data_IF_873694732798
#
_entry.id   IF_873694732798
#
_cell.length_a   1.000
_cell.length_b   1.000
_cell.length_c   1.000
_cell.angle_alpha   90.00
_cell.angle_beta   90.00
_cell.angle_gamma   90.00
#
_symmetry.space_group_name_H-M   'P 1'
#
loop_
_entity.id
_entity.type
_entity.pdbx_description
1 polymer ?
#
# COMPACT_ATOMS: atom_id res chain seq x y z
N UNK A 1 20.56 4.59 15.46
CA UNK A 1 19.30 4.44 15.44
C UNK A 1 19.06 5.11 13.57
N UNK A 2 18.32 4.18 13.20
CA UNK A 2 18.03 3.78 11.76
C UNK A 2 16.70 4.61 11.63
N UNK A 3 16.02 5.15 10.56
CA UNK A 3 15.10 6.01 10.11
C UNK A 3 14.50 5.04 9.00
N UNK A 4 13.01 4.16 9.19
CA UNK A 4 12.69 3.52 7.60
C UNK A 4 11.48 4.17 7.49
N UNK A 5 11.39 3.54 6.50
CA UNK A 5 9.54 4.13 5.79
C UNK A 5 9.67 2.72 5.13
N UNK A 6 7.89 1.85 5.86
CA UNK A 6 7.63 0.70 5.91
C UNK A 6 6.53 0.40 5.32
N UNK A 7 5.68 0.43 4.21
CA UNK A 7 4.37 0.07 3.80
C UNK A 7 4.11 -0.85 4.15
N UNK A 8 2.99 -1.01 5.41
CA UNK A 8 2.40 -1.93 5.71
C UNK A 8 0.78 -2.01 5.68
N UNK A 9 0.21 -3.48 5.84
CA UNK A 9 -1.31 -2.69 5.75
C UNK A 9 -1.89 -2.36 7.29
N UNK A 10 -2.87 -1.98 7.49
CA UNK A 10 -3.53 -1.34 8.76
C UNK A 10 -3.87 -2.19 9.60
N UNK A 11 -4.19 -3.54 9.15
CA UNK A 11 -4.31 -4.84 9.91
C UNK A 11 -3.30 -5.24 10.97
N UNK A 12 -2.24 -5.13 10.38
CA UNK A 12 -0.82 -4.87 10.69
C UNK A 12 -0.37 -4.32 11.96
N UNK A 13 -0.83 -3.22 11.59
CA UNK A 13 -0.31 -1.56 11.93
C UNK A 13 -1.17 -1.58 13.63
N UNK A 14 -2.47 -1.84 13.23
CA UNK A 14 -3.20 -2.58 14.50
C UNK A 14 -2.99 -3.30 15.43
N UNK A 15 -1.80 -4.28 15.13
CA UNK A 15 -1.11 -5.11 15.82
C UNK A 15 -0.28 -4.65 16.49
N UNK A 16 0.15 -3.49 16.41
CA UNK A 16 1.59 -2.65 16.69
C UNK A 16 3.04 -3.47 15.56
N UNK A 17 2.62 -3.81 14.82
CA UNK A 17 3.44 -4.58 14.13
C UNK A 17 4.18 -4.18 12.64
N UNK A 18 5.13 -4.17 11.97
CA UNK A 18 5.48 -3.63 10.37
C UNK A 18 5.37 -5.20 10.17
N UNK A 19 5.23 -5.24 8.70
CA UNK A 19 5.60 -6.40 8.03
C UNK A 19 5.92 -6.42 6.68
N UNK A 20 6.74 -7.33 6.07
CA UNK A 20 7.49 -7.22 4.74
C UNK A 20 7.36 -8.80 4.02
N UNK A 21 7.17 -8.76 2.64
CA UNK A 21 6.77 -10.37 2.37
C UNK A 21 7.93 -10.84 1.91
N UNK A 22 8.06 -12.06 2.19
CA UNK A 22 8.85 -13.31 1.59
C UNK A 22 8.45 -14.57 2.26
N UNK A 23 6.97 -14.78 1.90
CA UNK A 23 6.56 -16.16 2.03
C UNK A 23 7.31 -17.05 2.32
N UNK A 24 8.14 -17.69 1.59
CA UNK A 24 9.04 -19.02 1.70
C UNK A 24 9.87 -18.77 2.91
N UNK A 25 10.01 -17.77 3.13
CA UNK A 25 11.85 -17.34 4.18
C UNK A 25 11.02 -16.76 5.19
N UNK A 26 11.04 -17.68 6.28
CA UNK A 26 10.53 -17.08 7.71
C UNK A 26 12.27 -16.09 8.19
N UNK A 27 11.64 -15.13 8.42
CA UNK A 27 13.14 -13.95 9.18
C UNK A 27 13.47 -14.24 10.39
N UNK A 28 12.30 -14.85 11.59
CA UNK A 28 11.99 -14.70 13.01
C UNK A 28 13.41 -16.54 13.10
N UNK A 29 13.53 -16.82 12.03
CA UNK A 29 14.10 -18.11 12.04
C UNK A 29 16.04 -18.10 11.98
N UNK A 30 16.55 -16.03 11.69
CA UNK A 30 17.68 -16.46 11.35
C UNK A 30 18.18 -15.44 12.25
N UNK A 31 19.95 -15.15 12.05
CA UNK A 31 20.20 -14.58 13.16
C UNK A 31 21.09 -13.34 12.10
N UNK A 32 21.16 -13.66 11.15
CA UNK A 32 22.17 -12.46 10.14
C UNK A 32 20.95 -12.63 8.74
N UNK A 33 21.01 -11.31 8.16
CA UNK A 33 20.19 -10.47 7.12
C UNK A 33 21.65 -11.25 5.70
N UNK A 34 22.75 -11.85 6.00
CA UNK A 34 23.28 -12.40 5.18
C UNK A 34 22.51 -13.87 5.36
N UNK A 35 22.17 -14.25 5.71
CA UNK A 35 21.69 -16.36 5.98
C UNK A 35 20.24 -15.84 5.52
N UNK A 36 19.34 -15.31 5.84
CA UNK A 36 18.32 -14.52 4.71
C UNK A 36 18.06 -14.47 3.71
N UNK A 37 18.90 -13.50 3.29
CA UNK A 37 19.36 -13.67 2.04
C UNK A 37 20.25 -14.46 0.92
N UNK A 38 20.42 -15.19 1.80
CA UNK A 38 21.07 -16.59 0.88
C UNK A 38 19.65 -17.39 0.92
N UNK A 39 18.92 -17.80 1.82
CA UNK A 39 17.72 -18.37 2.19
C UNK A 39 16.89 -17.88 0.98
N UNK A 40 16.47 -16.48 0.99
CA UNK A 40 15.67 -16.23 0.04
C UNK A 40 16.13 -16.55 -1.73
N UNK A 41 17.43 -16.55 -1.77
CA UNK A 41 18.41 -16.75 -2.94
C UNK A 41 17.60 -18.63 -3.42
N UNK A 42 17.50 -18.72 -2.32
CA UNK A 42 17.27 -20.50 -2.55
C UNK A 42 15.89 -20.93 -2.57
N UNK A 43 15.26 -20.32 -1.90
CA UNK A 43 13.59 -20.70 -2.30
C UNK A 43 12.91 -20.33 -3.28
N UNK A 44 13.46 -19.13 -3.94
CA UNK A 44 12.57 -18.86 -5.06
C UNK A 44 13.13 -18.85 -6.12
N UNK A 45 12.53 -19.18 -7.36
CA UNK A 45 13.30 -19.79 -8.90
C UNK A 45 13.87 -18.08 -9.39
N UNK A 46 13.14 -17.10 -9.21
CA UNK A 46 13.64 -15.71 -9.78
C UNK A 46 14.72 -15.06 -8.72
N UNK A 47 15.28 -15.82 -7.52
CA UNK A 47 15.78 -15.23 -6.44
C UNK A 47 15.58 -14.28 -6.13
N UNK A 48 16.62 -13.45 -5.53
CA UNK A 48 15.95 -11.84 -4.46
C UNK A 48 16.11 -10.85 -5.41
N UNK A 49 16.42 -10.73 -6.77
CA UNK A 49 16.81 -9.60 -7.57
C UNK A 49 17.03 -8.39 -6.39
N UNK A 50 16.85 -6.85 -7.11
CA UNK A 50 17.36 -5.72 -6.31
C UNK A 50 16.84 -5.83 -4.74
N UNK A 51 16.01 -6.76 -4.28
CA UNK A 51 15.64 -6.16 -2.84
C UNK A 51 16.75 -6.45 -1.95
N UNK A 52 17.37 -7.38 -1.96
CA UNK A 52 19.06 -7.45 -0.81
C UNK A 52 18.84 -6.57 -0.01
N UNK A 53 19.19 -5.23 -0.49
CA UNK A 53 19.21 -3.79 0.56
C UNK A 53 17.72 -3.53 1.49
N UNK A 54 16.78 -4.15 0.65
CA UNK A 54 15.57 -3.91 1.42
C UNK A 54 15.31 -4.88 2.42
N UNK A 55 15.38 -6.53 1.91
CA UNK A 55 15.54 -7.01 2.64
C UNK A 55 16.43 -7.36 4.26
N UNK A 56 17.80 -6.21 3.93
CA UNK A 56 18.71 -6.09 4.91
C UNK A 56 18.20 -4.96 5.64
N UNK A 57 17.70 -4.32 5.46
CA UNK A 57 17.28 -3.05 6.03
C UNK A 57 16.01 -3.23 7.24
N UNK A 58 15.03 -4.30 6.48
CA UNK A 58 14.14 -4.55 7.69
C UNK A 58 14.79 -5.77 8.00
N UNK A 59 15.50 -6.42 8.06
CA UNK A 59 15.94 -7.66 9.17
C UNK A 59 17.21 -6.98 10.29
N UNK A 60 17.58 -5.94 9.68
CA UNK A 60 18.75 -5.09 10.72
C UNK A 60 17.55 -3.86 11.65
N UNK A 61 16.64 -4.10 11.60
CA UNK A 61 15.58 -3.48 12.22
C UNK A 61 15.42 -3.79 13.99
N UNK A 62 16.18 -2.61 14.78
CA UNK A 62 16.62 -3.41 16.38
C UNK A 62 15.91 -2.54 17.54
N UNK A 63 15.49 -2.16 18.44
CA UNK A 63 14.91 -1.69 19.71
C UNK A 63 15.55 -0.40 19.04
N UNK A 64 14.64 0.75 19.23
CA UNK A 64 14.99 2.49 19.30
C UNK A 64 15.60 2.94 17.90
N UNK A 65 14.98 1.98 17.02
CA UNK A 65 15.00 2.60 15.64
C UNK A 65 13.38 3.13 15.28
N UNK A 66 13.19 4.19 13.85
CA UNK A 66 11.98 4.96 13.93
C UNK A 66 11.32 4.41 12.45
N UNK A 67 10.30 3.89 12.46
CA UNK A 67 9.46 3.43 11.57
C UNK A 67 8.83 4.84 10.93
N UNK A 68 8.20 5.00 10.10
CA UNK A 68 7.20 5.73 9.32
C UNK A 68 6.13 5.36 8.30
N UNK A 69 5.36 4.90 8.62
CA UNK A 69 4.35 3.99 7.47
C UNK A 69 3.27 4.90 7.21
N UNK A 70 3.46 5.00 5.82
CA UNK A 70 2.46 5.75 4.85
C UNK A 70 0.91 5.02 4.97
N UNK A 71 0.05 6.12 4.98
CA UNK A 71 -1.05 5.37 5.19
C UNK A 71 -2.26 6.34 3.77
N UNK A 72 -3.31 6.41 3.48
CA UNK A 72 -4.28 7.24 3.23
C UNK A 72 -4.07 8.59 3.58
N UNK A 73 -3.84 9.62 2.78
CA UNK A 73 -3.82 10.92 3.19
C UNK A 73 -2.72 11.43 4.29
N UNK A 74 -2.27 10.47 5.11
CA UNK A 74 -1.93 10.70 6.67
C UNK A 74 -0.24 9.62 6.52
N UNK A 75 0.23 9.34 7.41
CA UNK A 75 1.45 8.60 8.14
C UNK A 75 1.23 8.13 9.59
N UNK A 76 1.65 7.18 10.15
CA UNK A 76 1.96 6.91 11.33
C UNK A 76 3.46 6.67 11.67
N UNK A 77 3.95 6.97 12.71
CA UNK A 77 5.00 6.71 13.12
C UNK A 77 5.09 5.99 14.26
N UNK A 78 6.21 5.01 14.33
CA UNK A 78 6.67 4.00 16.02
C UNK A 78 8.11 3.93 15.76
N UNK A 79 8.23 3.50 17.38
CA UNK A 79 9.46 3.01 18.03
C UNK A 79 9.84 1.73 17.92
N UNK A 80 10.81 1.28 17.17
CA UNK A 80 10.91 -0.50 17.03
C UNK A 80 11.07 -0.63 18.83
N UNK A 81 10.32 -2.40 18.39
CA UNK A 81 10.87 -2.90 19.91
C UNK A 81 11.68 -4.13 19.30
N UNK A 82 11.32 -4.52 18.46
CA UNK A 82 12.62 -5.36 17.76
C UNK A 82 12.67 -6.97 18.11
N UNK A 83 10.92 -7.29 18.36
CA UNK A 83 10.65 -8.70 18.67
C UNK A 83 10.34 -8.78 17.46
N UNK A 84 10.89 -10.10 16.41
CA UNK A 84 10.56 -11.13 15.07
C UNK A 84 9.74 -11.43 15.34
N UNK A 85 8.71 -11.97 14.25
CA UNK A 85 7.38 -13.21 13.93
C UNK A 85 7.14 -13.09 12.87
N UNK A 86 6.28 -14.37 12.12
CA UNK A 86 6.35 -14.75 11.21
C UNK A 86 4.87 -15.07 11.23
N UNK A 87 3.87 -14.96 10.30
CA UNK A 87 2.48 -15.31 9.93
C UNK A 87 2.12 -15.47 8.30
N UNK A 88 2.00 -16.91 8.15
CA UNK A 88 2.03 -16.87 6.71
C UNK A 88 0.17 -16.52 6.17
N UNK A 89 -0.81 -16.26 7.31
CA UNK A 89 -1.57 -15.83 6.68
C UNK A 89 -1.70 -14.13 6.22
N UNK A 90 -0.66 -13.57 6.84
CA UNK A 90 -0.62 -12.27 6.38
C UNK A 90 0.32 -12.10 4.77
N UNK A 91 0.82 -13.23 4.68
CA UNK A 91 1.13 -13.01 3.11
C UNK A 91 0.80 -12.88 1.77
N UNK A 92 -0.35 -13.13 2.00
CA UNK A 92 -1.76 -12.16 1.12
C UNK A 92 -1.68 -11.11 0.92
N UNK A 93 -1.39 -10.53 2.18
CA UNK A 93 -1.22 -8.66 2.48
C UNK A 93 -0.10 -8.62 2.34
N UNK A 94 1.44 -9.25 1.60
CA UNK A 94 2.57 -8.67 1.59
C UNK A 94 3.23 -8.51 3.11
N UNK A 95 2.66 -8.98 4.10
CA UNK A 95 3.22 -8.58 5.22
C UNK A 95 3.28 -9.51 6.44
N UNK A 96 3.77 -11.03 5.63
CA UNK A 96 4.43 -12.22 6.54
C UNK A 96 5.38 -12.32 7.58
N UNK A 97 6.11 -11.51 7.13
CA UNK A 97 7.48 -10.89 7.98
C UNK A 97 7.51 -10.35 8.97
N UNK A 98 7.38 -10.20 10.33
CA UNK A 98 6.80 -9.28 11.20
C UNK A 98 7.78 -8.82 12.07
N UNK A 99 7.76 -7.52 12.41
CA UNK A 99 8.78 -6.50 13.53
C UNK A 99 7.73 -6.02 14.31
N UNK A 100 8.07 -5.94 15.74
CA UNK A 100 7.03 -5.42 16.83
C UNK A 100 7.62 -3.70 16.66
N UNK A 101 6.94 -3.17 16.98
CA UNK A 101 6.44 -1.39 16.69
C UNK A 101 5.55 -0.76 17.98
N UNK A 102 6.04 -0.10 18.33
CA UNK A 102 4.92 0.72 19.47
C UNK A 102 5.03 1.97 18.54
N UNK A 103 3.37 1.98 18.58
CA UNK A 103 3.17 3.21 17.90
C UNK A 103 2.56 4.27 18.27
N UNK A 104 2.69 5.38 18.15
CA UNK A 104 2.31 6.95 19.20
C UNK A 104 0.49 6.56 18.96
N UNK A 105 0.25 6.87 20.23
CA UNK A 105 -1.41 6.63 20.46
C UNK A 105 -1.75 8.05 21.12
N UNK A 106 -3.22 8.47 20.54
CA UNK A 106 -3.76 9.18 21.42
C UNK A 106 -4.61 9.09 22.93
N UNK A 107 -4.78 10.21 23.37
CA UNK A 107 -5.49 9.70 24.97
C UNK A 107 -6.64 8.69 24.95
N UNK A 108 -6.95 8.14 23.82
CA UNK A 108 -8.12 7.43 23.47
C UNK A 108 -7.55 5.96 23.12
N UNK A 109 -6.34 5.92 23.29
CA UNK A 109 -5.80 4.75 22.54
C UNK A 109 -5.39 3.92 21.06
N UNK A 110 -6.22 5.24 20.26
CA UNK A 110 -5.94 5.10 19.05
C UNK A 110 -4.84 5.66 18.47
N UNK A 111 -4.28 4.96 17.22
CA UNK A 111 -2.98 5.40 16.79
C UNK A 111 -3.03 6.64 16.09
N UNK A 112 -1.90 7.74 16.44
CA UNK A 112 -1.98 9.05 15.69
C UNK A 112 -2.01 8.90 14.51
N UNK A 113 -2.44 9.62 13.61
CA UNK A 113 -2.39 9.56 12.34
C UNK A 113 -1.97 11.17 11.88
N UNK A 114 -0.63 11.44 11.23
CA UNK A 114 -0.20 12.67 11.00
C UNK A 114 -0.77 13.03 9.65
N UNK A 115 -1.41 14.23 9.21
CA UNK A 115 -2.01 14.27 8.09
C UNK A 115 -0.13 14.63 7.30
N UNK A 116 -0.63 14.56 5.93
CA UNK A 116 0.79 14.62 5.12
C UNK A 116 0.94 15.83 4.68
N UNK A 117 -0.18 16.61 4.59
CA UNK A 117 -0.20 18.30 4.39
C UNK A 117 0.34 18.70 5.55
N UNK A 118 1.24 17.99 6.66
CA UNK A 118 1.22 18.95 7.82
C UNK A 118 3.17 18.66 8.33
N UNK A 119 3.50 17.55 7.24
CA UNK A 119 5.27 17.09 7.08
C UNK A 119 5.41 18.31 5.96
N UNK A 120 7.14 18.49 6.24
CA UNK A 120 8.12 19.06 5.74
C UNK A 120 7.85 18.60 3.99
N UNK A 121 7.84 19.98 3.20
CA UNK A 121 8.21 19.10 1.94
C UNK A 121 8.56 17.57 1.35
N UNK A 122 9.88 17.66 1.92
CA UNK A 122 10.82 16.39 1.57
C UNK A 122 10.42 15.22 1.92
N UNK A 123 10.06 15.40 3.02
CA UNK A 123 9.52 13.84 3.86
C UNK A 123 8.09 13.91 2.98
N UNK A 124 7.08 14.86 2.87
CA UNK A 124 5.98 14.49 1.82
C UNK A 124 6.27 13.92 0.42
N UNK A 125 7.28 14.56 0.26
CA UNK A 125 7.81 13.98 -1.61
C UNK A 125 8.45 12.51 -1.59
N UNK A 126 9.12 12.32 -0.70
CA UNK A 126 9.61 10.92 -0.51
C UNK A 126 8.50 9.60 0.02
N UNK A 127 7.37 10.02 0.47
CA UNK A 127 6.24 9.04 0.78
C UNK A 127 5.54 8.96 -0.47
N UNK A 128 5.91 9.69 -1.62
CA UNK A 128 5.21 9.48 -3.10
C UNK A 128 6.30 8.17 -3.81
N UNK A 129 7.46 7.72 -3.10
CA UNK A 129 7.75 6.45 -3.75
C UNK A 129 7.22 5.05 -3.05
N UNK A 130 7.44 4.43 -5.09
CA UNK A 130 6.65 3.26 -4.42
C UNK A 130 7.22 2.14 -4.10
N UNK A 131 8.48 2.19 -3.37
CA UNK A 131 9.24 1.28 -2.50
C UNK A 131 8.56 0.83 -1.37
N UNK A 132 8.76 -0.43 -1.01
CA UNK A 132 7.79 -1.14 0.09
C UNK A 132 8.87 -0.81 1.45
N UNK A 133 10.06 -0.52 1.41
CA UNK A 133 10.83 -0.32 2.07
C UNK A 133 11.88 1.00 2.15
N UNK A 134 11.99 1.66 2.32
CA UNK A 134 12.66 3.47 1.99
C UNK A 134 13.72 3.87 3.20
N UNK A 135 14.92 4.35 2.59
CA UNK A 135 15.62 5.27 3.92
C UNK A 135 15.30 6.40 4.18
N UNK A 136 15.11 6.43 4.92
CA UNK A 136 14.75 8.01 6.00
C UNK A 136 15.62 8.40 6.44
N UNK A 137 17.07 8.30 6.47
CA UNK A 137 18.18 8.32 7.14
C UNK A 137 18.83 9.94 7.45
N UNK A 138 18.70 10.43 5.93
CA UNK A 138 18.58 11.63 5.16
C UNK A 138 17.35 12.85 5.51
N UNK A 139 16.36 12.04 6.21
CA UNK A 139 15.22 12.94 6.80
C UNK A 139 15.24 13.26 8.34
N UNK A 140 16.29 12.65 9.14
CA UNK A 140 16.05 12.31 10.15
C UNK A 140 15.48 13.35 11.07
N UNK A 141 16.31 14.57 10.73
CA UNK A 141 15.80 16.06 11.90
C UNK A 141 14.27 16.55 11.59
N UNK A 142 13.81 16.27 10.01
CA UNK A 142 12.26 15.88 10.16
C UNK A 142 11.38 15.14 10.56
N UNK A 143 11.55 13.69 11.45
CA UNK A 143 11.16 12.90 11.05
C UNK A 143 11.54 13.24 12.85
N UNK A 144 12.34 13.43 13.45
CA UNK A 144 12.26 13.90 14.74
C UNK A 144 11.76 14.78 15.36
N UNK A 145 11.66 15.78 14.74
CA UNK A 145 10.80 17.01 15.00
C UNK A 145 9.19 16.71 15.36
N UNK A 146 8.77 15.73 14.29
CA UNK A 146 7.34 15.01 14.39
C UNK A 146 7.21 14.44 15.73
N UNK A 147 8.74 13.27 16.23
CA UNK A 147 8.19 12.61 16.95
C UNK A 147 8.06 13.21 18.03
N UNK A 148 9.32 14.24 18.23
CA UNK A 148 8.96 15.01 19.74
C UNK A 148 7.89 16.28 19.81
N UNK A 149 7.04 16.45 18.63
CA UNK A 149 5.62 17.03 18.65
C UNK A 149 4.74 15.92 19.11
N UNK A 150 4.86 14.12 19.06
CA UNK A 150 3.88 13.43 19.44
C UNK A 150 4.20 13.33 20.83
N UNK A 151 5.48 13.19 21.20
CA UNK A 151 5.94 13.18 22.51
C UNK A 151 5.41 14.48 24.17
N UNK A 152 4.94 15.53 23.06
CA UNK A 152 4.58 16.26 23.57
C UNK A 152 2.94 16.91 23.79
N UNK A 153 2.40 15.69 23.16
CA UNK A 153 0.84 15.42 23.68
C UNK A 153 -0.22 16.06 23.00
N UNK A 154 -0.14 17.03 22.13
CA UNK A 154 -0.85 18.06 21.59
C UNK A 154 -1.16 18.27 20.33
N UNK A 155 -0.38 17.67 19.10
CA UNK A 155 -0.73 17.91 17.36
C UNK A 155 -1.14 16.49 17.18
N UNK A 156 -1.74 16.86 16.01
CA UNK A 156 -2.87 16.02 15.31
C UNK A 156 -3.67 15.06 15.73
N UNK A 157 -4.56 15.71 17.26
CA UNK A 157 -5.33 14.49 17.88
C UNK A 157 -6.48 14.43 16.66
N UNK A 158 -6.89 15.98 16.17
CA UNK A 158 -8.40 15.90 15.58
C UNK A 158 -7.99 15.30 14.32
N UNK A 159 -7.08 15.93 13.54
CA UNK A 159 -7.37 15.58 12.69
C UNK A 159 -7.23 13.89 12.37
N UNK A 160 -6.23 13.58 13.23
CA UNK A 160 -6.31 12.02 13.19
C UNK A 160 -7.27 11.09 13.32
N UNK A 161 -8.41 12.14 13.87
CA UNK A 161 -9.89 11.13 14.43
C UNK A 161 -10.57 11.91 12.78
N UNK A 162 -10.84 12.90 12.25
CA UNK A 162 -11.11 12.94 11.27
C UNK A 162 -10.81 12.02 10.02
N UNK A 163 -9.00 11.92 9.99
CA UNK A 163 -8.53 10.63 8.56
C UNK A 163 -9.03 9.72 9.17
N UNK A 164 -9.06 9.20 10.26
CA UNK A 164 -9.51 7.22 10.63
C UNK A 164 -11.00 7.23 10.28
N UNK A 165 -12.02 8.35 10.42
CA UNK A 165 -13.25 8.32 9.90
C UNK A 165 -13.45 8.31 8.79
N UNK A 166 -13.09 9.54 7.97
CA UNK A 166 -12.75 9.19 6.70
C UNK A 166 -12.33 8.14 5.77
N UNK A 167 -11.48 7.10 6.23
CA UNK A 167 -10.97 5.82 5.80
C UNK A 167 -11.58 4.85 5.92
N UNK A 168 -12.59 4.83 7.22
CA UNK A 168 -13.27 3.58 7.62
C UNK A 168 -14.66 4.01 6.78
N UNK A 169 -14.88 5.42 6.60
CA UNK A 169 -16.23 5.27 5.25
C UNK A 169 -15.21 4.87 4.38
N UNK A 170 -14.47 5.30 3.64
CA UNK A 170 -13.93 4.78 2.09
C UNK A 170 -14.11 3.31 1.99
N UNK A 171 -12.97 2.64 3.33
CA UNK A 171 -13.48 1.39 3.00
C UNK A 171 -14.80 0.69 3.15
N UNK A 172 -15.53 1.07 3.86
CA UNK A 172 -17.39 0.63 4.30
C UNK A 172 -17.82 0.67 2.54
N UNK A 173 -17.67 2.22 1.75
CA UNK A 173 -17.93 2.28 0.59
C UNK A 173 -17.08 1.00 -0.58
N UNK A 174 -16.61 1.25 -0.49
CA UNK A 174 -15.66 -0.22 -1.03
C UNK A 174 -15.53 -1.19 -0.94
N UNK A 175 -15.75 -1.74 0.37
CA UNK A 175 -16.92 -3.17 0.19
C UNK A 175 -18.22 -3.15 -0.18
N UNK A 176 -19.28 -2.07 0.64
CA UNK A 176 -20.17 -2.40 -0.06
C UNK A 176 -20.54 -2.19 -1.39
N UNK A 177 -19.89 -1.64 -2.49
CA UNK A 177 -19.74 -1.52 -3.67
C UNK A 177 -19.45 -2.95 -4.33
N UNK A 178 -18.69 -3.03 -3.81
CA UNK A 178 -18.06 -4.49 -4.14
C UNK A 178 -18.91 -5.63 -4.20
N UNK A 179 -19.61 -5.62 -3.16
CA UNK A 179 -20.59 -6.92 -2.72
C UNK A 179 -21.89 -6.83 -3.70
N UNK A 180 -22.61 -4.80 -3.60
CA UNK A 180 -23.16 -5.13 -4.29
C UNK A 180 -22.92 -5.53 -6.13
N UNK A 181 -21.64 -5.27 -6.71
CA UNK A 181 -21.13 -5.49 -8.08
C UNK A 181 -21.64 -6.74 -8.14
N UNK A 182 -20.84 -7.58 -7.12
CA UNK A 182 -20.84 -9.00 -6.86
C UNK A 182 -22.02 -9.84 -7.01
N UNK A 183 -23.15 -9.55 -6.25
CA UNK A 183 -24.36 -9.86 -6.03
C UNK A 183 -25.34 -9.52 -7.40
N UNK A 184 -24.74 -8.87 -8.05
CA UNK A 184 -25.65 -7.87 -9.53
C UNK A 184 -27.10 -7.18 -8.94
N UNK A 185 -26.70 -6.62 -7.38
CA UNK A 185 -27.67 -5.63 -6.96
C UNK A 185 -27.37 -4.12 -7.19
N UNK A 186 -26.25 -3.49 -7.87
CA UNK A 186 -26.22 -2.46 -8.86
C UNK A 186 -26.78 -2.39 -9.83
N UNK A 187 -27.60 -1.26 -9.95
CA UNK A 187 -28.25 -0.85 -11.10
C UNK A 187 -27.62 -0.33 -12.11
N UNK A 188 -26.30 -0.72 -12.34
CA UNK A 188 -25.49 -0.24 -13.46
C UNK A 188 -25.71 -1.30 -14.77
N UNK A 189 -25.40 -0.83 -15.68
CA UNK A 189 -26.17 -1.08 -17.18
C UNK A 189 -25.71 -3.08 -17.56
N UNK A 190 -26.34 -3.56 -18.30
CA UNK A 190 -26.37 -5.09 -18.00
C UNK A 190 -25.27 -5.04 -19.03
N UNK A 191 -25.10 -6.78 -19.30
CA UNK A 191 -23.92 -6.79 -20.60
C UNK A 191 -22.14 -6.23 -20.52
N UNK A 192 -21.90 -5.87 -19.41
CA UNK A 192 -20.76 -5.35 -19.43
C UNK A 192 -20.24 -3.80 -19.05
N UNK A 193 -21.47 -2.96 -19.87
CA UNK A 193 -21.53 -1.78 -20.12
C UNK A 193 -21.56 -0.67 -19.25
N UNK A 194 -22.07 -1.02 -17.99
CA UNK A 194 -22.25 -0.13 -16.75
C UNK A 194 -20.94 -0.47 -15.97
N UNK A 195 -20.19 -1.10 -16.13
CA UNK A 195 -18.54 -1.27 -15.33
C UNK A 195 -17.64 -0.51 -16.16
N UNK A 196 -17.78 -0.60 -17.76
CA UNK A 196 -16.91 0.15 -18.14
C UNK A 196 -17.09 1.59 -18.40
N UNK A 197 -18.50 1.82 -18.05
CA UNK A 197 -18.59 3.50 -17.65
C UNK A 197 -18.08 4.10 -15.90
N UNK A 198 -18.11 3.25 -15.21
CA UNK A 198 -17.82 3.11 -14.09
C UNK A 198 -16.59 3.66 -14.04
N UNK A 199 -15.55 2.79 -14.43
CA UNK A 199 -14.24 2.51 -14.98
C UNK A 199 -14.07 4.09 -15.24
N UNK A 200 -14.38 4.49 -16.65
CA UNK A 200 -14.41 5.21 -16.93
C UNK A 200 -14.37 6.64 -16.48
N UNK A 201 -15.37 6.89 -15.88
CA UNK A 201 -15.90 8.19 -14.79
C UNK A 201 -14.78 8.27 -13.43
N UNK A 202 -14.16 6.93 -12.96
CA UNK A 202 -13.63 7.01 -12.07
C UNK A 202 -11.86 7.41 -12.32
N UNK A 203 -11.55 7.10 -13.71
CA UNK A 203 -10.59 7.51 -14.51
C UNK A 203 -10.55 9.31 -15.04
N UNK A 204 -11.65 9.48 -15.09
CA UNK A 204 -11.54 11.62 -15.65
C UNK A 204 -11.59 12.00 -14.04
N UNK A 205 -12.56 11.44 -13.23
CA UNK A 205 -12.12 12.18 -11.68
C UNK A 205 -10.71 11.87 -11.48
N UNK A 206 -10.02 11.28 -11.75
CA UNK A 206 -8.34 11.23 -11.82
C UNK A 206 -8.04 12.35 -12.74
N UNK A 207 -8.49 12.99 -13.64
CA UNK A 207 -8.09 13.99 -14.79
C UNK A 207 -7.13 12.91 -15.52
N UNK A 208 -8.03 11.67 -16.20
CA UNK A 208 -7.74 11.63 -17.68
C UNK A 208 -8.95 11.57 -18.40
N UNK A 209 -8.49 11.67 -19.58
CA UNK A 209 -9.57 11.56 -20.85
C UNK A 209 -9.51 10.27 -21.06
N UNK A 210 -10.94 9.48 -20.39
CA UNK A 210 -11.13 8.40 -20.49
C UNK A 210 -12.03 8.43 -22.00
N UNK A 211 -12.24 7.19 -22.96
CA UNK A 211 -13.33 6.55 -23.97
C UNK A 211 -13.25 5.22 -24.47
N UNK A 212 -14.65 5.18 -23.74
CA UNK A 212 -15.05 3.41 -23.73
C UNK A 212 -15.05 3.16 -25.65
N UNK A 213 -14.29 2.23 -26.09
CA UNK A 213 -13.72 2.19 -27.68
C UNK A 213 -15.11 1.54 -28.17
N UNK A 214 -15.80 1.83 -29.76
CA UNK A 214 -16.23 0.69 -30.31
C UNK A 214 -16.41 -0.53 -30.71
N UNK A 215 -17.05 -1.59 -30.48
CA UNK A 215 -16.22 -2.98 -31.15
C UNK A 215 -15.56 -2.70 -32.25
N UNK A 216 -15.75 -1.86 -33.27
CA UNK A 216 -15.37 -2.09 -34.63
C UNK A 216 -14.45 -0.96 -34.82
N UNK A 217 -13.45 -0.47 -33.84
CA UNK A 217 -12.54 0.90 -34.21
C UNK A 217 -10.87 0.57 -33.81
N UNK A 218 -11.02 -0.57 -33.90
CA UNK A 218 -9.31 -0.58 -33.64
C UNK A 218 -8.87 -1.93 -33.86
N UNK A 219 -8.32 -1.78 -35.17
CA UNK A 219 -7.85 -3.00 -35.77
C UNK A 219 -6.30 -3.24 -35.05
N UNK A 220 -6.06 -4.40 -34.65
CA UNK A 220 -4.97 -4.99 -34.40
C UNK A 220 -4.70 -4.80 -32.70
N UNK A 221 -5.64 -4.20 -31.86
CA UNK A 221 -5.90 -4.54 -30.58
C UNK A 221 -7.11 -4.95 -29.93
N UNK A 222 -6.96 -6.03 -30.23
CA UNK A 222 -8.35 -7.04 -30.48
C UNK A 222 -9.48 -7.08 -29.09
N UNK A 223 -9.26 -6.25 -27.98
CA UNK A 223 -9.58 -6.43 -26.67
C UNK A 223 -9.07 -5.62 -25.70
N UNK A 224 -9.43 -3.95 -25.87
CA UNK A 224 -9.23 -2.93 -25.27
C UNK A 224 -10.69 -2.41 -25.27
N UNK A 225 -11.16 -2.05 -24.17
CA UNK A 225 -12.58 -1.68 -23.62
C UNK A 225 -12.34 -0.23 -23.74
N UNK A 226 -11.30 0.42 -22.94
CA UNK A 226 -11.30 1.49 -22.26
C UNK A 226 -9.76 1.84 -22.46
N UNK A 227 -9.59 3.32 -23.47
CA UNK A 227 -8.66 4.18 -23.79
C UNK A 227 -8.78 5.49 -22.72
N UNK A 228 -7.49 5.58 -21.96
CA UNK A 228 -7.31 6.92 -21.25
C UNK A 228 -6.27 7.18 -20.88
N UNK A 229 -6.29 8.51 -21.48
CA UNK A 229 -4.68 9.31 -22.01
C UNK A 229 -4.81 10.39 -20.74
N UNK A 230 -3.36 10.75 -20.23
CA UNK A 230 -3.63 12.00 -19.35
C UNK A 230 -1.83 12.31 -19.60
N UNK A 231 -1.84 13.95 -20.49
CA UNK A 231 -0.65 14.12 -20.69
C UNK A 231 -0.25 15.52 -20.14
N UNK A 232 0.48 15.72 -20.08
CA UNK A 232 1.48 16.94 -18.89
C UNK A 232 2.39 17.73 -19.88
N UNK A 233 2.79 18.86 -19.65
CA UNK A 233 4.36 19.34 -20.03
C UNK A 233 5.30 18.34 -21.02
N UNK A 234 5.70 17.52 -20.87
CA UNK A 234 6.54 16.65 -20.85
C UNK A 234 6.62 15.21 -21.56
N UNK A 235 5.48 14.20 -20.71
CA UNK A 235 4.40 12.96 -21.09
C UNK A 235 3.13 12.99 -21.14
N UNK A 236 3.13 11.74 -22.04
CA UNK A 236 1.38 11.38 -22.03
C UNK A 236 1.61 10.00 -21.78
N UNK A 237 0.84 9.46 -20.69
CA UNK A 237 0.27 8.86 -19.85
C UNK A 237 -1.09 7.73 -20.59
N UNK A 238 -0.81 6.87 -21.95
CA UNK A 238 -1.88 6.14 -22.58
C UNK A 238 -2.09 5.00 -21.52
N UNK A 239 -3.33 5.11 -21.14
CA UNK A 239 -3.99 3.21 -20.60
C UNK A 239 -4.91 2.49 -22.02
N UNK A 240 -4.37 1.31 -21.33
CA UNK A 240 -5.39 0.50 -22.37
C UNK A 240 -5.78 -0.55 -21.60
N UNK A 241 -7.15 -0.52 -21.47
CA UNK A 241 -7.90 -1.28 -20.14
C UNK A 241 -9.19 -1.94 -20.90
N UNK A 242 -8.70 -3.42 -20.77
CA UNK A 242 -9.98 -4.36 -20.66
C UNK A 242 -10.58 -4.23 -19.42
N UNK A 243 -11.86 -4.31 -19.52
CA UNK A 243 -12.86 -4.80 -18.68
C UNK A 243 -13.87 -6.24 -18.65
N UNK A 244 -13.25 -6.72 -17.00
CA UNK A 244 -14.04 -7.83 -17.14
C UNK A 244 -14.97 -8.64 -16.10
N UNK A 245 -15.73 -8.66 -16.03
CA UNK A 245 -16.93 -8.68 -15.37
C UNK A 245 -17.62 -10.41 -15.14
N UNK A 246 -17.13 -11.37 -14.38
CA UNK A 246 -17.73 -12.89 -14.25
C UNK A 246 -17.34 -13.41 -12.95
N UNK A 247 -17.98 -14.32 -12.79
CA UNK A 247 -18.14 -15.13 -11.80
C UNK A 247 -17.24 -16.77 -11.77
N UNK A 248 -16.41 -17.05 -11.11
CA UNK A 248 -15.43 -18.34 -11.49
C UNK A 248 -14.16 -17.38 -10.83
N UNK A 249 -12.75 -18.43 -11.03
CA UNK A 249 -11.84 -17.94 -11.27
C UNK A 249 -10.61 -18.22 -12.87
N UNK A 250 -10.43 -16.97 -12.90
CA UNK A 250 -9.69 -16.65 -14.38
C UNK A 250 -8.35 -17.04 -14.20
N UNK A 251 -8.24 -18.52 -14.77
CA UNK A 251 -6.32 -18.73 -15.53
C UNK A 251 -6.36 -18.02 -16.49
N UNK A 252 -5.35 -18.56 -17.38
CA UNK A 252 -4.03 -18.64 -18.48
C UNK A 252 -5.30 -18.59 -19.72
N UNK A 253 -6.41 -19.86 -19.29
CA UNK A 253 -6.91 -20.07 -20.41
C UNK A 253 -8.32 -19.41 -20.93
N UNK A 254 -9.08 -18.72 -19.52
CA UNK A 254 -9.93 -18.42 -19.66
C UNK A 254 -11.17 -18.44 -17.91
N UNK A 255 -12.29 -18.15 -18.18
CA UNK A 255 -12.99 -18.37 -16.59
C UNK A 255 -13.31 -19.83 -16.44
N UNK A 256 -12.88 -20.53 -15.68
CA UNK A 256 -13.46 -21.43 -14.39
C UNK A 256 -14.41 -21.34 -14.11
N UNK A 257 -15.69 -21.91 -14.48
CA UNK A 257 -16.93 -21.91 -13.28
C UNK A 257 -16.71 -22.78 -12.34
#
# INVERSE_FOLDING_TARGET
MNYLLIRTPQAVIKKDKVGYAWKKVNFSQYQSAKDVISAIKNAYTDGIGRKAKSVKRFFDLKQGDIVVVPLTKSIAIGKVEGTKSYDESLAKDYACNLVTVNFFRDKQGNIVRIPRKDLDTNLETRLKIKTTIADLSDLKAEVEKVVQQLETGETYVQDSYLLQKQDEAIASFKQNLLKAITKGTVKLEAGGRGLELLIAELLQLEDYQASIQAKNTVSGMADVDIIAEKSDSFTTHTLLIQVKHHVGITDSHGIKL
#
